data_IF_283751765821
#
_entry.id   IF_283751765821
#
_cell.length_a   1.000
_cell.length_b   1.000
_cell.length_c   1.000
_cell.angle_alpha   90.00
_cell.angle_beta   90.00
_cell.angle_gamma   90.00
#
_symmetry.space_group_name_H-M   'P 1'
#
loop_
_entity.id
_entity.type
_entity.pdbx_description
1 polymer ?
#
# COMPACT_ATOMS: atom_id res chain seq x y z
N UNK A 1 -1.64 11.17 -13.34
CA UNK A 1 -0.75 11.03 -11.72
C UNK A 1 -0.61 9.42 -11.94
N UNK A 2 0.83 9.33 -11.19
CA UNK A 2 0.77 7.57 -10.78
C UNK A 2 1.02 7.25 -9.25
N UNK A 3 0.64 5.95 -9.01
CA UNK A 3 0.54 5.19 -7.51
C UNK A 3 1.32 4.17 -7.25
N UNK A 4 2.66 4.35 -7.77
CA UNK A 4 3.78 3.28 -7.24
C UNK A 4 4.95 4.08 -7.53
N UNK A 5 5.65 3.86 -6.05
CA UNK A 5 7.07 3.76 -5.69
C UNK A 5 7.96 3.63 -7.31
N UNK A 6 7.68 2.40 -7.62
CA UNK A 6 8.43 1.71 -8.99
C UNK A 6 8.65 2.62 -10.00
N UNK A 7 6.90 2.91 -10.13
CA UNK A 7 6.83 4.05 -11.27
C UNK A 7 7.51 5.14 -11.45
N UNK A 8 7.57 6.08 -10.28
CA UNK A 8 8.33 6.98 -9.35
C UNK A 8 9.94 6.46 -9.69
N UNK A 9 10.21 5.48 -9.44
CA UNK A 9 11.98 5.14 -9.57
C UNK A 9 12.26 5.26 -10.96
N UNK A 10 11.70 4.32 -12.05
CA UNK A 10 11.66 4.20 -13.45
C UNK A 10 11.87 5.86 -13.89
N UNK A 11 10.57 6.37 -13.75
CA UNK A 11 10.71 8.11 -14.58
C UNK A 11 12.01 8.37 -14.20
N UNK A 12 12.22 8.67 -12.42
CA UNK A 12 13.43 9.72 -12.27
C UNK A 12 14.74 8.72 -12.73
N UNK A 13 14.54 7.32 -12.59
CA UNK A 13 15.89 6.93 -12.72
C UNK A 13 16.65 7.08 -14.88
N UNK A 14 15.42 7.27 -15.35
CA UNK A 14 15.45 6.77 -16.42
C UNK A 14 15.68 8.30 -17.21
N UNK A 15 14.80 9.44 -16.74
CA UNK A 15 15.05 10.74 -17.04
C UNK A 15 13.63 11.22 -18.18
N UNK A 16 12.66 10.22 -17.78
CA UNK A 16 11.81 9.84 -18.59
C UNK A 16 10.70 11.77 -18.90
N UNK A 17 10.93 12.38 -17.45
CA UNK A 17 9.92 13.47 -17.92
C UNK A 17 11.02 14.49 -18.82
N UNK A 18 12.28 14.29 -19.23
CA UNK A 18 12.96 15.29 -20.28
C UNK A 18 12.64 15.01 -21.19
N UNK A 19 12.54 13.71 -21.63
CA UNK A 19 12.03 13.18 -23.46
C UNK A 19 10.11 13.28 -23.23
N UNK A 20 9.33 14.01 -22.28
CA UNK A 20 8.15 13.82 -22.38
C UNK A 20 7.68 15.37 -23.60
N UNK A 21 6.38 15.74 -24.07
CA UNK A 21 6.59 16.99 -24.22
C UNK A 21 5.70 17.44 -23.51
N UNK A 22 6.46 19.14 -23.74
CA UNK A 22 6.19 20.09 -22.31
C UNK A 22 4.91 20.27 -22.06
N UNK A 23 3.81 20.19 -22.59
CA UNK A 23 2.59 19.87 -22.17
C UNK A 23 2.14 18.49 -21.28
N UNK A 24 3.05 17.77 -20.83
CA UNK A 24 2.98 16.37 -19.98
C UNK A 24 3.72 16.71 -18.69
N UNK A 25 2.82 16.39 -17.80
CA UNK A 25 3.43 16.83 -16.46
C UNK A 25 3.54 15.49 -15.40
N UNK A 26 4.47 15.05 -15.44
CA UNK A 26 4.16 13.30 -14.31
C UNK A 26 3.71 14.07 -12.96
N UNK A 27 2.62 13.53 -12.53
CA UNK A 27 2.40 13.91 -10.94
C UNK A 27 2.62 12.75 -10.11
N UNK A 28 3.35 12.45 -8.90
CA UNK A 28 3.52 11.48 -8.42
C UNK A 28 2.46 11.11 -7.08
N UNK A 29 1.54 10.59 -7.13
CA UNK A 29 0.94 10.11 -6.27
C UNK A 29 0.87 9.27 -4.83
N UNK A 30 0.09 9.08 -3.71
CA UNK A 30 0.75 8.21 -2.52
C UNK A 30 1.07 7.10 -2.38
N UNK A 31 1.97 6.92 -3.34
CA UNK A 31 2.40 5.26 -3.86
C UNK A 31 3.62 4.16 -2.73
N UNK A 32 3.80 4.80 -1.84
CA UNK A 32 4.49 4.73 -0.69
C UNK A 32 3.49 3.90 0.68
N UNK A 33 3.40 3.08 0.98
CA UNK A 33 2.11 2.89 2.19
C UNK A 33 3.27 3.09 3.43
N UNK A 34 4.74 2.96 3.66
CA UNK A 34 5.58 3.98 4.87
C UNK A 34 5.35 5.24 5.17
N UNK A 35 5.09 5.89 3.76
CA UNK A 35 4.83 7.41 3.46
C UNK A 35 3.72 7.96 4.30
N UNK A 36 2.79 7.54 3.77
CA UNK A 36 1.59 7.98 3.98
C UNK A 36 1.10 7.52 5.53
N UNK A 37 2.10 6.63 6.25
CA UNK A 37 1.46 6.04 7.31
C UNK A 37 1.21 7.16 8.25
N UNK A 38 -0.13 7.49 9.14
CA UNK A 38 -0.02 8.75 10.42
C UNK A 38 1.30 8.46 11.14
N UNK A 39 2.22 9.29 11.88
CA UNK A 39 2.81 9.34 12.61
C UNK A 39 1.97 8.94 14.59
N UNK A 40 0.74 8.71 14.37
CA UNK A 40 0.54 8.30 15.90
C UNK A 40 0.47 6.78 15.94
N UNK A 41 0.41 6.13 14.10
CA UNK A 41 0.74 4.68 14.38
C UNK A 41 1.97 4.48 15.04
N UNK A 42 2.72 5.20 14.59
CA UNK A 42 4.54 4.85 14.68
C UNK A 42 4.65 5.36 16.27
N UNK A 43 4.04 6.11 16.39
CA UNK A 43 4.13 6.72 18.35
C UNK A 43 3.86 5.17 19.01
N UNK A 44 2.45 4.91 19.08
CA UNK A 44 1.61 3.71 19.14
C UNK A 44 2.50 2.49 19.27
N UNK A 45 3.36 1.75 17.98
CA UNK A 45 4.18 0.86 17.78
C UNK A 45 5.48 0.96 18.86
N UNK A 46 5.71 2.45 18.94
CA UNK A 46 7.06 2.75 19.98
C UNK A 46 6.36 2.31 20.98
N UNK A 47 5.49 2.42 21.78
CA UNK A 47 4.48 2.71 23.28
C UNK A 47 4.44 0.72 23.28
N UNK A 48 4.14 0.08 22.45
CA UNK A 48 3.83 -1.31 22.74
C UNK A 48 5.33 -1.99 23.16
N UNK A 49 6.12 -1.62 22.03
CA UNK A 49 7.83 -1.93 22.28
C UNK A 49 8.31 -1.64 23.78
N UNK A 50 7.88 -0.41 24.28
CA UNK A 50 8.71 0.53 25.21
C UNK A 50 8.38 -0.21 26.54
N UNK A 51 6.75 0.26 26.72
CA UNK A 51 5.75 0.15 28.10
C UNK A 51 4.88 -1.11 28.04
N UNK A 52 4.68 -2.04 27.09
CA UNK A 52 3.93 -2.96 27.28
C UNK A 52 4.83 -4.57 27.22
N UNK A 53 5.78 -4.67 26.72
CA UNK A 53 7.23 -5.66 26.85
C UNK A 53 6.95 -6.44 25.67
N UNK A 54 5.81 -6.16 24.78
CA UNK A 54 5.85 -6.52 23.28
C UNK A 54 7.11 -7.26 22.55
N UNK A 55 6.87 -8.08 21.93
CA UNK A 55 8.22 -8.24 20.85
C UNK A 55 7.60 -7.76 19.77
N UNK A 56 7.94 -6.56 19.36
CA UNK A 56 7.51 -5.92 18.12
C UNK A 56 8.33 -6.37 16.64
N UNK A 57 7.47 -6.48 15.70
CA UNK A 57 8.00 -7.10 14.40
C UNK A 57 8.26 -6.35 13.21
N UNK A 58 8.92 -5.66 12.70
CA UNK A 58 8.32 -5.26 11.61
C UNK A 58 9.56 -5.06 10.15
N UNK A 59 9.25 -4.49 8.71
CA UNK A 59 10.07 -4.85 7.93
C UNK A 59 11.02 -3.48 8.16
N UNK A 60 12.12 -3.65 7.08
CA UNK A 60 13.21 -2.23 7.93
C UNK A 60 12.84 -1.33 6.99
N UNK A 61 12.11 -1.19 6.45
CA UNK A 61 12.28 0.32 5.73
C UNK A 61 11.26 1.12 6.93
N UNK A 62 10.34 0.45 7.55
CA UNK A 62 9.69 1.02 8.92
C UNK A 62 10.59 1.87 9.90
N UNK A 63 11.86 0.91 10.65
CA UNK A 63 12.58 1.39 11.60
C UNK A 63 13.01 2.81 11.74
N UNK A 64 13.07 3.11 10.40
CA UNK A 64 13.68 4.79 10.36
C UNK A 64 12.32 5.79 10.10
N UNK A 65 11.19 5.25 10.32
CA UNK A 65 10.36 6.49 10.03
C UNK A 65 10.59 7.11 11.19
N UNK A 66 9.89 8.49 11.27
CA UNK A 66 10.11 9.72 12.25
C UNK A 66 8.62 9.92 12.76
N UNK A 67 8.52 9.29 13.99
CA UNK A 67 7.61 9.64 14.82
C UNK A 67 8.27 10.55 15.56
N UNK A 68 6.87 10.73 16.70
CA UNK A 68 7.11 12.41 17.34
C UNK A 68 7.83 12.31 18.65
N UNK A 69 8.65 13.65 18.74
CA UNK A 69 9.27 13.84 19.95
C UNK A 69 11.08 13.44 19.42
N UNK A 70 11.25 13.33 17.73
CA UNK A 70 12.23 12.78 17.14
C UNK A 70 12.97 11.45 17.24
N UNK A 71 11.68 10.71 17.60
CA UNK A 71 11.81 8.99 17.86
C UNK A 71 11.64 8.50 16.40
N UNK A 72 12.46 7.20 16.66
CA UNK A 72 11.90 6.28 15.32
C UNK A 72 11.87 4.90 15.94
N UNK A 73 11.10 3.69 15.55
CA UNK A 73 11.22 2.17 15.86
C UNK A 73 12.75 1.82 16.29
N UNK A 74 14.37 2.42 15.56
CA UNK A 74 15.17 2.03 15.71
C UNK A 74 15.88 2.91 17.30
N UNK A 75 15.49 4.01 17.08
CA UNK A 75 15.44 4.95 18.82
C UNK A 75 15.03 3.60 19.65
N UNK A 76 13.84 3.46 19.65
CA UNK A 76 12.97 2.46 20.90
C UNK A 76 13.82 1.62 20.61
N UNK A 77 14.56 0.66 19.94
CA UNK A 77 15.43 -0.50 19.88
C UNK A 77 16.48 -0.15 20.62
N UNK A 78 16.89 1.09 20.37
CA UNK A 78 18.21 1.45 20.76
C UNK A 78 18.19 1.87 22.80
N UNK A 79 16.43 2.17 23.23
CA UNK A 79 16.21 2.18 24.42
C UNK A 79 15.46 1.38 25.28
N UNK A 80 15.97 0.00 24.82
CA UNK A 80 15.48 -1.63 25.28
C UNK A 80 14.18 -2.11 24.80
N UNK A 81 13.69 -1.32 23.80
CA UNK A 81 12.62 -1.84 23.13
C UNK A 81 13.14 -3.25 22.58
N UNK A 82 11.93 -4.54 22.42
CA UNK A 82 12.50 -5.61 21.28
C UNK A 82 11.89 -5.47 20.30
N UNK A 83 12.07 -4.54 19.68
CA UNK A 83 12.21 -4.71 18.24
C UNK A 83 12.72 -5.13 17.16
N UNK A 84 12.28 -6.56 16.42
CA UNK A 84 12.85 -6.95 15.56
C UNK A 84 12.62 -6.77 14.10
N UNK A 85 13.25 -6.82 13.06
CA UNK A 85 13.31 -6.68 11.53
C UNK A 85 13.09 -7.96 10.78
N UNK A 86 12.22 -8.14 10.27
CA UNK A 86 11.59 -9.12 9.63
C UNK A 86 11.75 -9.13 8.09
N UNK A 87 12.11 -10.12 7.58
CA UNK A 87 12.10 -10.05 5.71
C UNK A 87 10.59 -10.84 5.29
N UNK A 88 9.91 -11.54 6.17
CA UNK A 88 8.69 -12.09 5.89
C UNK A 88 7.91 -11.90 7.21
N UNK A 89 6.44 -11.84 6.76
CA UNK A 89 5.71 -12.26 7.95
C UNK A 89 5.47 -13.50 8.35
N UNK A 90 6.04 -14.03 7.68
CA UNK A 90 5.79 -15.55 8.43
C UNK A 90 6.81 -16.06 9.63
N UNK A 91 8.05 -15.01 9.69
CA UNK A 91 9.02 -15.13 10.58
C UNK A 91 8.38 -14.66 11.69
N UNK A 92 7.50 -13.69 12.19
CA UNK A 92 6.58 -13.33 13.46
C UNK A 92 5.89 -14.79 13.97
N UNK A 93 5.61 -15.81 12.56
CA UNK A 93 5.04 -16.98 13.90
C UNK A 93 6.48 -17.88 14.39
N UNK A 94 7.45 -17.93 13.93
CA UNK A 94 8.72 -18.74 14.10
C UNK A 94 9.12 -17.73 15.38
N UNK A 95 9.18 -16.60 15.50
CA UNK A 95 9.15 -15.86 17.10
C UNK A 95 8.08 -15.60 18.03
N UNK A 96 7.10 -16.23 17.67
CA UNK A 96 5.98 -16.57 18.32
C UNK A 96 5.65 -17.92 19.07
N UNK A 97 6.77 -18.86 18.37
CA UNK A 97 6.76 -20.28 19.01
C UNK A 97 8.13 -20.18 19.64
N UNK A 98 8.88 -19.71 19.49
CA UNK A 98 10.16 -19.21 20.20
C UNK A 98 10.08 -18.92 21.37
N UNK A 99 8.94 -17.91 21.75
CA UNK A 99 8.56 -16.85 22.82
C UNK A 99 7.08 -17.31 23.13
N UNK A 100 6.70 -17.95 24.15
CA UNK A 100 5.60 -18.52 23.93
C UNK A 100 4.88 -17.59 25.15
N UNK A 101 5.52 -17.25 26.10
CA UNK A 101 5.30 -16.07 27.07
C UNK A 101 5.20 -14.72 26.90
N UNK A 102 5.43 -14.64 25.70
CA UNK A 102 5.35 -12.91 25.20
C UNK A 102 4.60 -12.67 24.18
N UNK A 103 3.80 -11.51 24.22
CA UNK A 103 3.01 -11.56 23.15
C UNK A 103 4.39 -10.74 22.12
N UNK A 104 3.80 -11.54 20.51
CA UNK A 104 4.37 -11.14 19.26
C UNK A 104 3.70 -10.04 18.48
N UNK A 105 3.82 -9.08 18.33
CA UNK A 105 3.07 -8.31 17.33
C UNK A 105 3.61 -7.83 15.89
N UNK A 106 2.97 -8.18 15.29
CA UNK A 106 3.73 -8.02 13.66
C UNK A 106 2.88 -6.32 13.42
N UNK A 107 3.57 -5.28 13.29
CA UNK A 107 3.71 -4.03 12.68
C UNK A 107 3.42 -4.07 10.83
N UNK A 108 2.09 -4.33 10.72
CA UNK A 108 1.50 -5.07 9.65
C UNK A 108 1.63 -3.50 8.70
N UNK A 109 2.45 -2.94 7.54
CA UNK A 109 2.15 -2.00 6.63
C UNK A 109 2.02 -2.50 5.01
N UNK A 110 1.53 -2.16 4.43
CA UNK A 110 1.38 -2.16 2.94
C UNK A 110 -0.33 -2.07 2.01
N UNK A 111 -0.04 -1.72 0.84
CA UNK A 111 -0.64 -1.82 0.04
C UNK A 111 -1.44 -3.37 0.05
N UNK A 112 -2.17 -3.44 -1.06
CA UNK A 112 -3.18 -4.92 -1.11
C UNK A 112 -1.73 -5.65 -1.89
N UNK A 113 -0.83 -5.18 -2.61
CA UNK A 113 0.58 -6.23 -2.01
C UNK A 113 0.94 -7.10 -1.69
N UNK A 114 0.94 -6.69 -0.40
CA UNK A 114 1.55 -6.96 1.07
C UNK A 114 0.50 -7.70 2.27
N UNK A 115 -0.64 -7.68 1.61
CA UNK A 115 -2.03 -8.13 2.77
C UNK A 115 -2.49 -9.32 2.24
N UNK A 116 -2.06 -10.10 1.56
CA UNK A 116 -2.41 -11.65 1.53
C UNK A 116 -1.53 -12.21 2.23
N UNK A 117 -0.29 -11.95 2.21
CA UNK A 117 0.96 -12.32 2.82
C UNK A 117 0.23 -12.43 4.60
N UNK A 118 0.09 -10.87 4.98
CA UNK A 118 -0.34 -10.78 6.06
C UNK A 118 -1.31 -11.85 6.80
N UNK A 119 -2.89 -11.90 5.50
CA UNK A 119 -3.57 -12.86 5.91
C UNK A 119 -3.38 -14.45 6.33
N UNK A 120 -2.14 -14.71 5.22
CA UNK A 120 -1.48 -16.25 5.36
C UNK A 120 -1.23 -16.44 6.66
N UNK A 121 -0.68 -15.65 7.18
CA UNK A 121 -0.11 -15.98 8.32
C UNK A 121 -0.78 -16.27 9.84
N UNK A 122 -1.77 -14.74 9.59
CA UNK A 122 -2.90 -15.04 10.42
C UNK A 122 -3.63 -16.48 10.65
N UNK A 123 -4.18 -16.85 9.17
CA UNK A 123 -4.80 -18.00 9.36
C UNK A 123 -3.44 -19.23 9.51
N UNK A 124 -2.55 -19.02 9.28
CA UNK A 124 -1.63 -20.19 10.05
C UNK A 124 -1.20 -19.98 11.83
N UNK A 125 -1.67 -19.31 11.95
CA UNK A 125 -1.32 -18.75 13.46
C UNK A 125 -2.43 -18.91 14.53
N UNK A 126 -3.92 -18.81 13.72
CA UNK A 126 -5.16 -19.32 14.03
C UNK A 126 -5.16 -21.07 14.13
N UNK A 127 -4.67 -21.76 12.81
CA UNK A 127 -4.74 -23.10 12.75
C UNK A 127 -3.70 -23.95 13.61
N UNK A 128 -2.73 -23.37 13.99
CA UNK A 128 -1.56 -23.62 14.98
C UNK A 128 -2.01 -23.26 16.32
N UNK A 129 -3.21 -22.58 16.50
CA UNK A 129 -3.39 -22.11 18.02
C UNK A 129 -2.78 -21.03 19.11
N UNK A 130 -1.85 -20.70 17.78
CA UNK A 130 -1.11 -19.40 18.76
C UNK A 130 -1.78 -18.23 19.27
N UNK A 131 -1.40 -18.16 20.63
CA UNK A 131 -2.51 -17.24 21.29
C UNK A 131 -1.46 -16.21 21.96
N UNK A 132 -0.37 -15.72 21.60
CA UNK A 132 0.65 -14.84 21.66
C UNK A 132 0.99 -14.03 20.64
N UNK A 133 0.55 -14.50 19.53
CA UNK A 133 0.27 -13.58 17.75
C UNK A 133 -0.31 -12.33 17.07
N UNK A 134 0.22 -11.77 17.38
CA UNK A 134 -1.05 -9.92 17.25
C UNK A 134 -0.74 -9.63 15.96
N UNK A 135 -1.37 -8.56 15.39
CA UNK A 135 -1.00 -7.91 14.21
C UNK A 135 -1.83 -6.52 14.51
N UNK A 136 -0.58 -5.52 14.44
CA UNK A 136 -1.33 -4.38 14.45
C UNK A 136 -1.42 -3.86 12.88
N UNK A 137 -2.69 -3.67 12.67
CA UNK A 137 -3.08 -3.52 11.19
C UNK A 137 -3.21 -2.24 10.64
N UNK A 138 -2.19 -2.12 9.31
CA UNK A 138 -1.97 -0.67 8.91
C UNK A 138 -1.87 -0.60 7.17
N UNK A 139 -2.64 -1.70 6.64
CA UNK A 139 -3.20 -2.47 5.65
C UNK A 139 -3.91 -1.24 4.95
N UNK A 140 -3.65 -0.34 3.29
CA UNK A 140 -4.36 0.90 3.09
C UNK A 140 -4.49 0.53 1.25
N UNK A 141 -5.63 1.25 1.29
CA UNK A 141 -6.12 0.51 -0.43
C UNK A 141 -5.84 1.98 -1.30
N UNK A 142 -5.43 1.45 -2.80
CA UNK A 142 -4.91 2.25 -3.23
C UNK A 142 -6.35 3.09 -3.97
N UNK A 143 -7.20 2.35 -4.22
CA UNK A 143 -8.29 2.92 -5.17
C UNK A 143 -9.24 4.09 -4.44
N UNK A 144 -9.17 3.84 -3.15
CA UNK A 144 -10.08 4.60 -2.48
C UNK A 144 -9.39 6.01 -1.98
N UNK A 145 -8.14 6.02 -1.91
CA UNK A 145 -7.14 7.19 -2.14
C UNK A 145 -7.41 7.77 -3.27
N UNK A 146 -7.33 7.26 -4.25
CA UNK A 146 -6.99 7.57 -5.66
C UNK A 146 -8.61 8.55 -5.92
N UNK A 147 -9.80 7.92 -5.23
CA UNK A 147 -10.89 8.77 -5.62
C UNK A 147 -10.99 9.86 -4.37
N UNK A 148 -10.27 9.75 -3.33
CA UNK A 148 -10.14 10.90 -2.63
C UNK A 148 -9.40 11.97 -3.15
N UNK A 149 -8.59 11.78 -3.56
CA UNK A 149 -7.74 13.02 -4.42
C UNK A 149 -8.46 13.53 -5.08
N UNK A 150 -9.22 12.76 -6.20
CA UNK A 150 -10.06 13.30 -7.44
C UNK A 150 -11.13 14.22 -6.47
N UNK A 151 -11.94 13.92 -5.79
CA UNK A 151 -13.22 14.80 -4.63
C UNK A 151 -12.66 15.99 -4.36
N UNK A 152 -11.19 16.02 -4.22
CA UNK A 152 -10.73 17.66 -4.05
C UNK A 152 -9.86 17.80 -4.69
N UNK A 153 -10.28 17.92 -6.31
CA UNK A 153 -9.55 18.48 -7.31
C UNK A 153 -9.29 19.83 -7.17
N UNK A 154 -9.99 20.49 -6.64
CA UNK A 154 -9.64 22.26 -6.65
C UNK A 154 -8.12 22.76 -6.17
N UNK A 155 -7.77 21.76 -6.16
CA UNK A 155 -5.49 22.13 -5.88
C UNK A 155 -5.18 21.32 -6.76
N UNK A 156 -5.62 20.04 -7.21
CA UNK A 156 -4.77 19.43 -8.01
C UNK A 156 -5.64 18.72 -9.87
N UNK A 157 -5.03 19.55 -10.58
CA UNK A 157 -5.43 19.11 -11.88
C UNK A 157 -4.78 17.77 -12.16
N UNK A 158 -5.90 16.88 -12.26
CA UNK A 158 -5.16 15.33 -12.76
C UNK A 158 -6.33 14.93 -14.34
N UNK A 159 -5.62 14.91 -15.40
CA UNK A 159 -6.25 14.23 -16.40
C UNK A 159 -5.89 12.97 -16.70
N UNK A 160 -5.34 12.09 -16.24
CA UNK A 160 -5.26 10.68 -16.18
C UNK A 160 -4.10 9.98 -15.17
N UNK A 161 -4.38 8.87 -14.98
CA UNK A 161 -3.80 7.54 -14.29
C UNK A 161 -3.45 6.64 -14.95
N UNK A 162 -1.61 7.05 -14.10
CA UNK A 162 -0.71 5.75 -14.68
C UNK A 162 -1.24 4.62 -13.30
N UNK A 163 -1.92 3.48 -13.46
CA UNK A 163 -2.24 2.82 -12.93
C UNK A 163 -1.41 1.76 -11.84
N UNK A 164 -1.30 1.36 -10.93
CA UNK A 164 0.12 0.83 -10.04
C UNK A 164 0.19 -0.70 -10.08
N UNK A 165 1.15 -0.98 -10.70
CA UNK A 165 2.05 -2.78 -11.43
C UNK A 165 1.37 -3.08 -10.11
N UNK A 166 2.17 -3.00 -9.42
CA UNK A 166 2.15 -4.21 -8.51
C UNK A 166 0.79 -4.39 -7.79
N UNK A 167 -0.12 -3.30 -7.04
CA UNK A 167 -1.21 -3.32 -6.69
C UNK A 167 -2.24 -4.10 -7.51
N UNK A 168 -1.98 -3.67 -9.14
CA UNK A 168 -3.08 -4.59 -9.96
C UNK A 168 -2.66 -5.84 -10.06
N UNK A 169 -1.36 -6.39 -10.22
CA UNK A 169 -1.18 -7.86 -9.86
C UNK A 169 -2.36 -8.65 -9.20
N UNK A 170 -2.51 -7.87 -8.13
CA UNK A 170 -4.00 -8.52 -7.11
C UNK A 170 -4.75 -8.27 -7.44
N UNK A 171 -5.10 -6.82 -7.67
CA UNK A 171 -6.65 -6.29 -7.35
C UNK A 171 -7.17 -6.72 -8.95
N UNK A 172 -6.63 -6.46 -9.73
CA UNK A 172 -6.90 -6.19 -11.28
C UNK A 172 -6.76 -4.94 -11.77
N UNK A 173 -7.52 -4.94 -13.02
CA UNK A 173 -8.31 -3.68 -13.72
C UNK A 173 -9.76 -3.74 -13.72
N UNK A 174 -10.22 -4.09 -12.96
CA UNK A 174 -11.77 -3.83 -12.90
C UNK A 174 -12.21 -2.75 -11.95
N UNK A 175 -11.33 -2.84 -10.69
CA UNK A 175 -11.41 -1.78 -9.70
C UNK A 175 -11.39 -0.25 -10.18
N UNK A 176 -10.37 0.05 -11.36
CA UNK A 176 -10.67 1.27 -11.89
C UNK A 176 -11.63 1.61 -12.72
N UNK A 177 -12.44 1.04 -13.16
CA UNK A 177 -13.16 0.98 -14.12
C UNK A 177 -14.76 2.60 -13.87
N UNK A 178 -14.20 2.09 -12.25
CA UNK A 178 -15.07 3.76 -11.57
C UNK A 178 -14.73 4.91 -11.79
N UNK A 179 -13.04 4.92 -12.37
CA UNK A 179 -12.54 6.16 -12.77
C UNK A 179 -12.95 6.79 -14.06
N UNK A 180 -13.25 5.83 -15.18
CA UNK A 180 -13.32 5.89 -16.37
C UNK A 180 -14.61 6.19 -16.31
N UNK A 181 -15.89 5.54 -15.75
CA UNK A 181 -17.05 5.78 -15.86
C UNK A 181 -17.85 7.00 -15.37
N UNK A 182 -16.89 7.57 -14.03
CA UNK A 182 -18.10 8.41 -12.90
C UNK A 182 -17.11 9.38 -12.64
N UNK A 183 -15.87 9.33 -12.99
CA UNK A 183 -14.92 10.76 -12.93
C UNK A 183 -14.64 11.22 -14.56
N UNK A 184 -15.04 10.09 -15.82
CA UNK A 184 -13.88 11.00 -17.03
C UNK A 184 -12.45 10.80 -17.17
N UNK A 185 -12.09 10.10 -16.27
CA UNK A 185 -10.35 9.90 -16.17
C UNK A 185 -10.20 8.74 -16.84
N UNK A 186 -9.26 9.22 -18.12
CA UNK A 186 -8.51 7.67 -18.45
C UNK A 186 -7.76 6.74 -17.11
N UNK A 187 -7.36 5.75 -17.06
CA UNK A 187 -6.10 4.84 -16.24
C UNK A 187 -5.37 3.89 -16.69
N UNK A 188 -4.30 3.84 -17.42
CA UNK A 188 -3.68 2.82 -17.78
C UNK A 188 -2.65 2.13 -17.33
N UNK A 189 -2.99 0.48 -16.74
CA UNK A 189 -2.42 0.18 -16.01
C UNK A 189 -0.67 0.21 -16.84
N UNK A 190 0.29 0.49 -16.27
CA UNK A 190 1.86 0.22 -16.35
C UNK A 190 2.67 -0.70 -15.92
N UNK A 191 3.15 -1.39 -16.42
CA UNK A 191 4.81 -2.03 -16.24
C UNK A 191 6.05 -1.48 -15.12
N UNK A 192 7.06 -1.94 -15.16
CA UNK A 192 7.84 -1.09 -14.60
C UNK A 192 8.99 -1.11 -15.63
N UNK A 193 9.31 -0.97 -17.04
CA UNK A 193 10.69 -0.89 -17.42
C UNK A 193 9.83 0.57 -18.56
N UNK A 194 11.23 1.51 -18.92
CA UNK A 194 10.76 2.31 -19.44
C UNK A 194 10.21 2.42 -20.31
N UNK A 195 10.40 1.68 -21.32
CA UNK A 195 9.24 1.40 -22.23
C UNK A 195 7.86 1.11 -21.91
N UNK A 196 7.32 0.68 -21.18
CA UNK A 196 5.79 0.33 -20.25
C UNK A 196 5.32 1.56 -20.12
N UNK A 197 6.53 2.28 -19.28
CA UNK A 197 6.30 3.96 -18.75
C UNK A 197 5.54 4.55 -19.99
N UNK A 198 6.41 4.64 -21.71
CA UNK A 198 6.56 5.46 -21.99
C UNK A 198 5.26 4.98 -23.35
N UNK A 199 5.13 3.85 -23.34
CA UNK A 199 3.78 3.66 -23.66
C UNK A 199 2.90 3.32 -23.06
N UNK A 200 2.41 3.65 -21.69
CA UNK A 200 0.93 3.96 -21.09
C UNK A 200 0.98 5.43 -21.05
N UNK A 201 1.99 5.93 -20.90
CA UNK A 201 1.97 7.38 -21.41
C UNK A 201 1.27 7.72 -22.31
N UNK A 202 1.82 7.37 -23.45
CA UNK A 202 1.15 7.42 -25.09
C UNK A 202 -0.44 7.03 -25.08
N UNK A 203 -0.72 5.69 -24.22
CA UNK A 203 -1.98 5.22 -24.61
C UNK A 203 -2.66 6.11 -23.44
N UNK A 204 -2.33 6.77 -23.07
CA UNK A 204 -2.77 7.94 -21.93
C UNK A 204 -3.45 9.39 -22.69
N UNK A 205 -2.16 9.93 -23.35
CA UNK A 205 -2.05 11.03 -23.96
C UNK A 205 -3.81 10.24 -25.06
N UNK A 206 -3.38 9.21 -26.02
CA UNK A 206 -4.50 9.15 -27.23
C UNK A 206 -5.59 9.34 -26.91
N UNK A 207 -5.90 8.69 -25.43
CA UNK A 207 -7.30 8.62 -24.89
C UNK A 207 -7.87 10.29 -24.76
N UNK A 208 -6.91 11.49 -23.82
CA UNK A 208 -6.97 12.31 -23.31
C UNK A 208 -7.47 13.30 -24.57
N UNK A 209 -6.50 13.18 -26.01
CA UNK A 209 -6.59 13.70 -27.17
C UNK A 209 -7.89 13.22 -28.04
N UNK A 210 -8.78 12.22 -27.91
CA UNK A 210 -9.73 11.89 -28.35
C UNK A 210 -11.48 12.26 -27.26
N UNK A 211 -10.73 12.75 -26.07
CA UNK A 211 -12.12 12.88 -25.17
C UNK A 211 -12.39 11.70 -24.86
N UNK A 212 -11.62 10.23 -24.49
CA UNK A 212 -12.15 9.16 -24.14
C UNK A 212 -11.43 9.01 -22.87
N UNK A 213 -12.46 8.23 -22.36
CA UNK A 213 -12.24 7.71 -20.58
C UNK A 213 -12.32 6.27 -20.62
N UNK A 214 -10.99 5.63 -20.38
CA UNK A 214 -11.02 4.16 -20.33
C UNK A 214 -10.10 3.52 -19.48
N UNK A 215 -10.39 2.52 -19.12
CA UNK A 215 -8.90 1.45 -18.47
C UNK A 215 -8.24 0.68 -19.48
N UNK A 216 -7.20 0.72 -19.39
CA UNK A 216 -6.32 -0.21 -20.59
C UNK A 216 -5.58 -0.49 -19.76
N UNK A 217 -5.12 -1.90 -19.68
CA UNK A 217 -3.92 -2.30 -19.76
C UNK A 217 -3.01 -3.02 -19.96
N UNK A 218 -1.39 -2.19 -20.07
CA UNK A 218 -0.50 -2.00 -20.85
C UNK A 218 0.15 -3.34 -20.35
N UNK A 219 0.50 -3.78 -19.13
CA UNK A 219 1.08 -4.76 -18.38
C UNK A 219 0.10 -5.89 -18.85
N UNK A 220 0.01 -6.26 -19.63
CA UNK A 220 -0.93 -7.40 -19.67
C UNK A 220 -0.12 -8.77 -19.76
N UNK A 221 1.13 -8.99 -19.36
CA UNK A 221 2.08 -9.75 -18.66
C UNK A 221 1.43 -10.37 -17.45
N UNK A 222 1.56 -9.45 -16.96
CA UNK A 222 1.30 -9.72 -14.98
C UNK A 222 -0.30 -9.28 -14.33
N UNK A 223 -0.80 -8.54 -15.12
CA UNK A 223 -1.96 -8.05 -14.74
C UNK A 223 -3.45 -8.44 -15.10
N UNK A 224 -4.29 -9.07 -15.06
CA UNK A 224 -5.74 -9.82 -15.38
C UNK A 224 -7.18 -8.70 -15.00
N UNK A 225 -7.86 -8.77 -15.90
CA UNK A 225 -9.21 -8.01 -15.40
C UNK A 225 -9.33 -8.06 -13.61
N UNK A 226 -9.39 -9.42 -13.68
CA UNK A 226 -10.16 -10.12 -12.55
C UNK A 226 -9.29 -10.19 -11.40
N UNK A 227 -7.92 -10.03 -11.34
CA UNK A 227 -6.77 -10.17 -10.82
C UNK A 227 -6.59 -11.23 -10.07
N UNK A 228 -5.95 -10.97 -8.67
CA UNK A 228 -5.61 -12.82 -8.45
C UNK A 228 -6.40 -12.85 -7.38
N UNK A 229 -7.33 -13.87 -7.66
CA UNK A 229 -8.86 -14.20 -7.13
C UNK A 229 -8.56 -14.95 -5.58
N UNK A 230 -7.37 -15.73 -5.59
CA UNK A 230 -6.96 -16.62 -4.61
C UNK A 230 -6.49 -15.51 -3.38
N UNK A 231 -5.28 -14.27 -3.66
CA UNK A 231 -5.26 -13.55 -2.88
C UNK A 231 -6.49 -12.62 -2.12
N UNK A 232 -7.18 -12.27 -3.27
CA UNK A 232 -8.37 -11.96 -3.29
C UNK A 232 -9.49 -12.59 -2.00
N UNK A 233 -9.66 -13.38 -2.40
CA UNK A 233 -10.21 -14.44 -1.23
C UNK A 233 -9.54 -14.71 0.06
N UNK A 234 -8.53 -14.20 -0.20
CA UNK A 234 -7.63 -15.16 0.96
C UNK A 234 -8.02 -13.53 2.30
N UNK A 235 -7.76 -12.42 1.72
CA UNK A 235 -8.05 -10.94 2.31
C UNK A 235 -9.53 -10.75 2.64
N UNK A 236 -10.21 -11.37 1.96
CA UNK A 236 -11.72 -11.26 2.37
C UNK A 236 -12.21 -12.06 3.31
N UNK A 237 -11.63 -13.09 3.38
CA UNK A 237 -11.75 -13.65 4.69
C UNK A 237 -11.28 -13.31 5.98
N UNK A 238 -10.05 -12.63 6.08
CA UNK A 238 -9.98 -12.41 7.35
C UNK A 238 -9.86 -10.43 7.44
N UNK A 239 -9.72 -9.89 6.58
CA UNK A 239 -9.99 -8.52 6.76
C UNK A 239 -11.18 -7.55 6.53
N UNK A 240 -11.52 -6.88 7.38
CA UNK A 240 -13.13 -5.73 6.88
C UNK A 240 -12.46 -4.63 6.88
N UNK A 241 -13.33 -3.25 5.58
CA UNK A 241 -12.85 -2.30 5.98
C UNK A 241 -13.25 -1.71 7.17
N UNK A 242 -12.40 -0.41 6.94
CA UNK A 242 -12.78 0.38 8.40
C UNK A 242 -13.41 1.10 7.64
N UNK A 243 -14.63 2.01 8.27
CA UNK A 243 -14.98 3.12 7.96
C UNK A 243 -14.37 4.69 7.47
N UNK A 244 -13.05 4.80 8.27
CA UNK A 244 -11.93 5.85 7.49
C UNK A 244 -10.89 5.30 8.12
N UNK A 245 -9.39 5.86 7.20
CA UNK A 245 -8.25 6.13 7.93
C UNK A 245 -7.30 7.71 7.46
N UNK A 246 -6.78 7.77 8.80
CA UNK A 246 -6.04 9.16 8.27
C UNK A 246 -4.84 8.52 7.37
N UNK A 247 -4.51 9.59 6.64
CA UNK A 247 -3.60 9.29 5.64
C UNK A 247 -2.31 10.92 5.79
N UNK A 248 -1.07 10.69 5.51
CA UNK A 248 -0.28 11.55 6.10
C UNK A 248 -0.18 12.25 4.91
N UNK A 249 -0.82 13.71 4.86
CA UNK A 249 -0.51 14.37 3.55
C UNK A 249 -1.95 14.69 3.07
N UNK A 250 -2.85 13.42 2.93
CA UNK A 250 -4.24 14.09 2.61
C UNK A 250 -5.56 13.51 3.04
N UNK A 251 -5.32 13.61 4.71
CA UNK A 251 -6.07 13.44 5.69
C UNK A 251 -6.81 12.00 5.94
N UNK A 252 -8.16 12.22 6.48
CA UNK A 252 -9.02 10.47 6.76
C UNK A 252 -9.80 10.68 4.91
N UNK A 253 -8.96 9.51 4.83
CA UNK A 253 -9.61 8.83 3.64
C UNK A 253 -10.73 8.00 4.18
N UNK A 254 -12.09 8.18 3.59
CA UNK A 254 -13.33 6.82 3.84
C UNK A 254 -12.90 5.78 2.97
N UNK A 255 -13.56 4.45 3.88
CA UNK A 255 -12.86 3.08 3.31
C UNK A 255 -11.40 2.65 2.60
N UNK A 256 -10.29 3.18 3.38
CA UNK A 256 -9.00 3.14 2.45
C UNK A 256 -8.29 2.15 3.73
N UNK A 257 -8.92 1.46 4.11
CA UNK A 257 -7.48 0.81 5.28
C UNK A 257 -8.57 -0.52 5.35
N UNK A 258 -7.76 -1.32 6.11
CA UNK A 258 -8.28 -2.58 6.76
C UNK A 258 -8.08 -2.88 8.25
N UNK A 259 -8.89 -3.73 8.51
CA UNK A 259 -8.86 -4.04 10.05
C UNK A 259 -9.43 -5.35 9.88
N UNK A 260 -8.83 -6.04 10.90
CA UNK A 260 -8.98 -7.92 11.04
C UNK A 260 -10.43 -7.61 11.79
N UNK A 261 -11.54 -8.88 11.02
CA UNK A 261 -12.47 -9.44 11.79
C UNK A 261 -12.13 -10.17 13.18
N UNK A 262 -13.07 -9.87 14.19
CA UNK A 262 -13.56 -10.26 15.44
C UNK A 262 -12.41 -11.89 15.58
N UNK A 263 -12.80 -12.29 14.71
CA UNK A 263 -12.31 -13.99 14.86
C UNK A 263 -10.66 -14.21 14.33
N UNK A 264 -10.00 -12.84 13.89
CA UNK A 264 -8.48 -13.27 14.20
C UNK A 264 -7.73 -11.88 15.02
#
# INVERSE_FOLDING_TARGET
MEFCGGHTHVISRYGLEGILPKNVRMIHGPGCPVCVMPIGRIDSAIELALEHGVILCTYADTMRVPASKGLSLMKAKAQGGDIRMIYSAADCLDIARANPDRNVVFFAIGFETTTPATAVVLKQAKAEGLKNFFVFCNHVLTPPAMRHILKNQEKVQIEGFVGPAHVSTIIGSEPYETFAKDYSKPVVIAGFEPLDMLQSILMLIRQINRGEAKVENEFTRAVRPEGNMKAIRMMEEVFALRASFEWRGIGSVPNSALKLYDAY
#
